data_IF_001644852481
#
_entry.id   IF_001644852481
#
_cell.length_a   1.000
_cell.length_b   1.000
_cell.length_c   1.000
_cell.angle_alpha   90.00
_cell.angle_beta   90.00
_cell.angle_gamma   90.00
#
_symmetry.space_group_name_H-M   'P 1'
#
loop_
_entity.id
_entity.type
_entity.pdbx_description
1 polymer ?
#
# COMPACT_ATOMS: atom_id res chain seq x y z
N UNK A 1 43.76 19.34 -18.08
CA UNK A 1 44.41 19.67 -16.83
C UNK A 1 45.20 20.59 -17.25
N UNK A 2 45.88 21.43 -16.94
CA UNK A 2 47.23 22.58 -16.93
C UNK A 2 48.35 22.20 -16.11
N UNK A 3 49.86 22.26 -16.70
CA UNK A 3 50.70 21.83 -16.09
C UNK A 3 50.66 23.07 -14.43
N UNK A 4 49.96 23.77 -14.14
CA UNK A 4 50.15 24.24 -12.92
C UNK A 4 49.35 23.56 -12.11
N UNK A 5 47.98 22.76 -12.59
CA UNK A 5 47.15 21.47 -11.23
C UNK A 5 47.85 20.51 -11.55
N UNK A 6 48.61 19.98 -12.41
CA UNK A 6 49.58 18.54 -12.07
C UNK A 6 50.75 19.20 -10.84
N UNK A 7 51.23 20.63 -10.84
CA UNK A 7 52.26 21.10 -10.05
C UNK A 7 51.71 20.85 -8.34
N UNK A 8 50.54 21.56 -8.66
CA UNK A 8 49.88 21.65 -7.32
C UNK A 8 49.47 20.53 -6.75
N UNK A 9 48.95 19.22 -7.30
CA UNK A 9 48.84 17.69 -6.80
C UNK A 9 50.22 17.20 -6.47
N UNK A 10 50.50 17.20 -7.01
CA UNK A 10 51.97 16.71 -6.83
C UNK A 10 52.69 17.36 -5.62
N UNK A 11 52.57 18.67 -5.22
CA UNK A 11 53.55 18.98 -4.19
C UNK A 11 52.06 18.65 -2.98
N UNK A 12 50.77 18.98 -3.16
CA UNK A 12 50.13 18.01 -1.68
C UNK A 12 50.32 16.53 -1.70
N UNK A 13 50.77 15.83 -2.68
CA UNK A 13 51.20 14.53 -2.30
C UNK A 13 52.22 14.12 -1.51
N UNK A 14 53.21 14.93 -1.80
CA UNK A 14 55.11 14.73 -2.06
C UNK A 14 54.68 15.63 0.09
N UNK A 15 54.36 16.60 0.08
CA UNK A 15 54.30 17.63 1.35
C UNK A 15 53.35 17.08 2.25
N UNK A 16 51.97 16.88 2.09
CA UNK A 16 50.88 16.46 3.02
C UNK A 16 51.45 15.48 4.23
N UNK A 17 51.96 14.02 3.68
CA UNK A 17 52.69 13.37 4.23
C UNK A 17 53.58 13.82 5.41
N UNK A 18 54.85 14.17 4.90
CA UNK A 18 55.96 14.98 5.57
C UNK A 18 56.15 16.21 6.35
N UNK A 19 54.82 17.00 6.03
CA UNK A 19 54.34 18.38 6.93
C UNK A 19 53.70 17.32 8.42
N UNK A 20 52.75 16.69 7.93
CA UNK A 20 51.70 15.96 9.11
C UNK A 20 52.31 15.08 9.82
N UNK A 21 53.50 14.48 9.51
CA UNK A 21 54.44 13.54 10.33
C UNK A 21 53.63 12.35 9.91
N UNK A 22 52.71 11.88 8.74
CA UNK A 22 52.04 10.73 8.41
C UNK A 22 50.32 10.87 8.74
N UNK A 23 50.16 11.96 9.12
CA UNK A 23 48.98 11.99 9.85
C UNK A 23 47.52 12.35 8.87
N UNK A 24 48.48 13.24 7.91
CA UNK A 24 47.56 13.07 6.60
C UNK A 24 48.05 12.65 5.54
N UNK A 25 47.24 11.92 4.44
CA UNK A 25 48.06 11.56 3.25
C UNK A 25 46.80 11.93 2.31
N UNK A 26 47.67 12.52 0.96
CA UNK A 26 46.68 12.68 -0.16
C UNK A 26 46.36 11.53 -1.05
N UNK A 27 45.27 11.14 -1.27
CA UNK A 27 44.40 10.39 -2.29
C UNK A 27 43.89 11.03 -3.59
N UNK A 28 44.08 10.55 -4.68
CA UNK A 28 43.84 11.31 -5.98
C UNK A 28 42.41 11.16 -6.18
N UNK A 29 41.29 11.85 -6.11
CA UNK A 29 39.84 12.15 -6.09
C UNK A 29 39.39 10.72 -6.90
N UNK A 30 39.13 9.82 -6.67
CA UNK A 30 38.06 9.24 -7.64
C UNK A 30 37.12 9.88 -8.27
N UNK A 31 36.89 8.78 -9.72
CA UNK A 31 35.98 9.32 -10.39
C UNK A 31 34.54 9.31 -9.82
N UNK A 32 33.77 10.10 -10.00
CA UNK A 32 32.75 10.18 -9.01
C UNK A 32 31.39 10.22 -10.46
N UNK A 33 31.04 8.36 -11.11
CA UNK A 33 30.12 8.33 -11.64
C UNK A 33 28.86 9.02 -11.17
N UNK A 34 28.03 9.83 -12.14
CA UNK A 34 26.88 10.34 -12.04
C UNK A 34 25.78 9.54 -12.96
N UNK A 35 25.36 8.62 -12.22
CA UNK A 35 24.68 7.38 -13.03
C UNK A 35 23.36 8.10 -13.52
N UNK A 36 22.87 9.44 -12.70
CA UNK A 36 21.08 10.00 -12.95
C UNK A 36 21.45 11.24 -12.10
N UNK A 37 20.83 12.23 -12.80
CA UNK A 37 20.56 13.66 -12.08
C UNK A 37 19.46 14.03 -12.36
N UNK A 38 18.45 13.34 -12.63
CA UNK A 38 16.90 13.57 -12.90
C UNK A 38 16.48 13.94 -11.30
N UNK A 39 15.63 15.30 -10.96
CA UNK A 39 15.01 15.05 -10.03
C UNK A 39 13.40 15.05 -10.07
N UNK A 40 12.90 15.35 -9.49
CA UNK A 40 11.18 14.47 -9.93
C UNK A 40 10.35 15.81 -10.29
N UNK A 41 10.47 17.49 -9.56
CA UNK A 41 10.09 18.31 -10.02
C UNK A 41 10.76 19.31 -9.42
N UNK A 42 10.06 20.88 -9.50
CA UNK A 42 10.48 21.87 -9.28
C UNK A 42 9.18 22.90 -9.34
N UNK A 43 8.81 23.52 -8.09
CA UNK A 43 7.70 24.54 -7.83
C UNK A 43 8.06 26.01 -8.04
N UNK A 44 7.73 26.74 -9.08
CA UNK A 44 7.72 28.03 -9.62
C UNK A 44 6.72 29.12 -9.13
N UNK A 45 7.44 29.94 -8.17
CA UNK A 45 6.63 30.74 -7.77
C UNK A 45 6.11 31.91 -8.48
N UNK A 46 4.99 31.77 -9.16
CA UNK A 46 4.31 32.79 -10.15
C UNK A 46 3.98 34.14 -9.65
N UNK A 47 3.38 34.36 -8.21
CA UNK A 47 2.53 34.73 -7.12
C UNK A 47 2.32 34.46 -6.00
N UNK A 48 3.37 35.18 -5.37
CA UNK A 48 4.12 34.51 -3.87
C UNK A 48 2.50 34.84 -2.84
N UNK A 49 1.86 36.24 -3.12
CA UNK A 49 0.83 36.78 -1.99
C UNK A 49 -0.32 35.97 -2.05
N UNK A 50 -0.99 35.28 -2.61
CA UNK A 50 -0.89 34.07 -3.18
C UNK A 50 -1.31 32.53 -2.38
N UNK A 51 -0.03 32.73 -1.65
CA UNK A 51 0.31 31.35 -1.03
C UNK A 51 -0.16 31.35 0.17
N UNK A 52 0.01 32.80 1.04
CA UNK A 52 -0.10 33.40 2.47
C UNK A 52 -1.34 32.67 3.09
N UNK A 53 -2.25 32.69 2.34
CA UNK A 53 -3.82 32.27 2.95
C UNK A 53 -3.48 30.61 2.77
N UNK A 54 -3.01 30.10 2.11
CA UNK A 54 -3.07 28.45 2.22
C UNK A 54 -2.38 27.54 3.34
N UNK A 55 -2.83 26.74 3.21
CA UNK A 55 -2.17 25.66 4.27
C UNK A 55 -0.60 25.63 4.52
N UNK A 56 -0.15 25.17 5.17
CA UNK A 56 1.35 24.53 4.82
C UNK A 56 1.46 23.33 4.44
N UNK A 57 2.58 23.29 3.51
CA UNK A 57 3.63 23.78 3.29
C UNK A 57 3.72 24.99 2.66
N UNK A 58 2.75 25.31 1.76
CA UNK A 58 2.81 26.59 0.94
C UNK A 58 3.15 27.87 1.25
N UNK A 59 2.59 28.86 2.37
CA UNK A 59 3.40 29.82 2.99
C UNK A 59 4.65 29.80 2.39
N UNK A 60 5.73 28.21 3.36
CA UNK A 60 7.01 28.46 2.98
C UNK A 60 8.09 28.56 1.99
N UNK A 61 7.44 28.05 0.44
CA UNK A 61 8.40 28.69 -0.81
C UNK A 61 7.94 30.26 -1.23
N UNK A 62 7.10 31.42 -0.26
CA UNK A 62 6.94 32.42 -1.05
C UNK A 62 8.04 33.30 -0.98
N UNK A 63 9.22 32.47 0.01
CA UNK A 63 10.46 33.87 -0.16
C UNK A 63 11.53 33.46 -1.32
N UNK A 64 10.90 32.50 -1.77
CA UNK A 64 12.06 31.83 -3.50
C UNK A 64 11.26 31.94 -4.87
N UNK A 65 11.89 32.20 -5.69
CA UNK A 65 11.29 32.07 -6.73
C UNK A 65 11.05 30.67 -7.32
N UNK A 66 11.25 29.30 -6.87
CA UNK A 66 11.76 28.26 -7.06
C UNK A 66 11.71 27.04 -6.01
N UNK A 67 11.34 25.77 -5.94
CA UNK A 67 12.18 25.19 -4.75
C UNK A 67 11.64 23.67 -5.35
N UNK A 68 13.08 22.99 -5.64
CA UNK A 68 13.28 21.64 -6.06
C UNK A 68 12.06 20.75 -4.81
N UNK A 69 11.30 20.20 -5.77
CA UNK A 69 10.54 18.93 -4.97
C UNK A 69 11.16 17.14 -5.41
N UNK A 70 11.07 16.85 -4.13
CA UNK A 70 11.52 15.09 -4.05
C UNK A 70 9.99 14.68 -3.70
N UNK A 71 9.74 13.69 -4.17
CA UNK A 71 8.39 12.82 -4.09
C UNK A 71 8.77 11.76 -3.84
N UNK A 72 8.31 11.06 -1.98
CA UNK A 72 8.68 9.53 -2.52
C UNK A 72 7.31 9.08 -1.76
N UNK A 73 6.41 8.13 -2.54
CA UNK A 73 5.37 7.19 -2.49
C UNK A 73 5.33 6.11 -0.94
N UNK A 74 4.34 5.42 -1.36
CA UNK A 74 4.40 4.31 -0.21
C UNK A 74 5.28 2.83 -0.95
N UNK A 75 6.53 2.61 -0.13
CA UNK A 75 7.24 1.63 -0.72
C UNK A 75 8.64 2.10 -1.26
N UNK A 76 8.78 3.67 -1.27
CA UNK A 76 10.30 4.34 -1.86
C UNK A 76 11.09 4.36 -0.75
N UNK A 77 12.61 4.51 -1.26
CA UNK A 77 13.16 4.50 -0.19
C UNK A 77 13.45 5.60 0.58
N UNK A 78 13.54 6.00 1.71
CA UNK A 78 13.82 7.57 2.66
C UNK A 78 15.22 7.43 3.62
N UNK A 79 15.86 6.37 3.05
CA UNK A 79 16.92 5.92 3.43
C UNK A 79 18.48 7.35 3.62
N UNK A 80 19.53 7.37 4.05
CA UNK A 80 20.21 8.86 3.84
C UNK A 80 20.85 8.68 2.75
N UNK A 81 21.10 7.33 1.61
CA UNK A 81 21.51 7.69 0.12
C UNK A 81 20.61 8.53 -0.75
N UNK A 82 19.15 8.11 -0.44
CA UNK A 82 18.27 8.84 -1.04
C UNK A 82 18.21 10.19 -0.79
N UNK A 83 18.15 10.24 0.77
CA UNK A 83 18.20 11.94 0.90
C UNK A 83 19.53 12.69 0.25
N UNK A 84 20.88 11.94 0.23
CA UNK A 84 22.19 12.52 -0.15
C UNK A 84 22.35 12.73 -1.47
N UNK A 85 21.19 11.85 -2.44
CA UNK A 85 20.98 11.98 -3.99
C UNK A 85 19.94 13.23 -4.40
N UNK A 86 18.92 13.39 -3.33
CA UNK A 86 18.18 14.54 -3.40
C UNK A 86 19.06 15.84 -3.11
N UNK A 87 20.14 15.86 -2.33
CA UNK A 87 20.40 16.68 -1.65
C UNK A 87 21.59 17.83 -3.25
N UNK A 88 21.78 15.92 -3.58
CA UNK A 88 23.24 16.21 -5.33
C UNK A 88 22.51 17.29 -6.23
N UNK A 89 21.05 16.44 -6.42
CA UNK A 89 20.15 16.80 -7.76
C UNK A 89 20.03 18.02 -7.11
N UNK A 90 19.45 18.77 -5.71
CA UNK A 90 19.26 20.04 -5.17
C UNK A 90 20.21 21.01 -5.85
N UNK A 91 21.57 20.51 -5.74
CA UNK A 91 22.87 21.06 -5.68
C UNK A 91 23.18 21.41 -7.25
N UNK A 92 23.26 20.80 -8.47
CA UNK A 92 22.70 20.53 -9.47
C UNK A 92 22.39 21.44 -10.34
N UNK A 93 21.04 21.66 -9.60
CA UNK A 93 19.90 22.69 -9.84
C UNK A 93 20.79 23.92 -9.70
N UNK A 94 20.88 24.11 -8.65
CA UNK A 94 21.41 25.94 -8.28
C UNK A 94 22.96 25.58 -8.96
N UNK A 95 23.50 25.15 -9.39
CA UNK A 95 24.41 25.53 -10.29
C UNK A 95 24.07 25.53 -11.80
N UNK A 96 23.25 24.84 -12.46
CA UNK A 96 22.23 25.55 -13.59
C UNK A 96 21.68 26.56 -13.49
N UNK A 97 20.90 27.18 -12.42
CA UNK A 97 20.30 28.52 -12.52
C UNK A 97 21.82 29.68 -12.30
N UNK A 98 22.51 29.53 -11.35
CA UNK A 98 24.08 30.15 -11.76
C UNK A 98 24.31 30.42 -12.83
N UNK A 99 24.35 29.62 -14.07
CA UNK A 99 24.70 28.97 -15.32
C UNK A 99 24.04 29.73 -16.21
N UNK A 100 23.05 29.49 -16.38
CA UNK A 100 21.38 30.28 -17.14
C UNK A 100 21.68 31.54 -17.03
N UNK A 101 21.95 32.66 -16.08
CA UNK A 101 21.53 33.73 -16.18
C UNK A 101 22.88 34.72 -15.94
N UNK A 102 22.61 35.74 -16.31
CA UNK A 102 23.58 37.02 -17.13
C UNK A 102 23.04 38.33 -15.99
N UNK A 103 23.55 38.66 -14.82
CA UNK A 103 24.61 38.29 -13.98
C UNK A 103 24.44 37.29 -13.48
N UNK A 104 25.02 36.02 -12.99
CA UNK A 104 24.91 35.34 -12.29
C UNK A 104 24.25 35.31 -10.87
N UNK A 105 22.89 34.67 -10.83
CA UNK A 105 22.16 34.34 -9.45
C UNK A 105 22.80 34.12 -8.26
N UNK A 106 22.50 34.86 -7.01
CA UNK A 106 23.26 34.58 -5.87
C UNK A 106 22.21 34.20 -4.98
N UNK A 107 21.03 33.35 -4.84
CA UNK A 107 20.32 32.71 -4.24
C UNK A 107 20.28 31.32 -4.03
N UNK A 108 19.60 30.87 -2.53
CA UNK A 108 20.00 29.62 -2.58
C UNK A 108 18.60 28.46 -3.28
N UNK A 109 18.88 27.13 -3.64
CA UNK A 109 17.98 26.43 -4.34
C UNK A 109 17.24 25.65 -2.73
N UNK A 110 15.84 25.79 -2.63
CA UNK A 110 15.50 24.95 -1.51
C UNK A 110 15.00 23.95 -2.06
N UNK A 111 15.24 22.92 -0.75
CA UNK A 111 14.72 21.26 -0.67
C UNK A 111 13.25 21.19 -0.31
N UNK A 112 12.15 20.83 -0.56
CA UNK A 112 11.34 20.45 -0.50
C UNK A 112 10.83 18.31 -0.53
N UNK A 113 11.27 18.27 0.34
CA UNK A 113 11.69 16.57 0.51
C UNK A 113 9.88 15.90 0.25
N UNK A 114 8.85 15.31 0.40
CA UNK A 114 7.95 15.01 0.55
C UNK A 114 8.07 13.47 0.84
N UNK A 115 7.47 13.45 1.74
CA UNK A 115 7.42 11.36 1.98
C UNK A 115 5.91 10.94 2.65
N UNK A 116 5.66 9.98 3.45
CA UNK A 116 4.84 9.61 3.86
C UNK A 116 5.11 9.88 5.36
N UNK A 117 5.92 10.11 5.69
CA UNK A 117 6.72 10.22 7.10
C UNK A 117 8.15 10.57 7.46
N UNK A 118 8.54 11.22 8.57
CA UNK A 118 9.57 11.05 8.86
C UNK A 118 10.61 10.07 9.32
N UNK A 119 11.47 9.43 8.52
CA UNK A 119 12.35 8.20 8.94
C UNK A 119 13.11 8.96 10.39
N UNK A 120 13.19 7.55 11.24
CA UNK A 120 13.99 7.57 12.40
C UNK A 120 15.33 7.88 12.08
N UNK A 121 15.84 7.40 11.33
CA UNK A 121 17.34 8.21 11.16
C UNK A 121 18.00 9.31 11.35
N UNK A 122 16.79 10.47 10.96
CA UNK A 122 16.65 11.52 10.64
C UNK A 122 17.07 11.95 11.54
N UNK A 123 16.21 11.90 13.06
CA UNK A 123 15.90 12.67 14.45
C UNK A 123 17.40 12.39 14.71
N UNK A 124 17.83 11.34 14.48
CA UNK A 124 19.60 11.39 15.09
C UNK A 124 20.27 11.87 14.45
N UNK A 125 20.70 12.59 13.03
CA UNK A 125 21.31 13.15 12.63
C UNK A 125 21.21 14.61 12.31
N UNK A 126 19.71 15.23 12.35
CA UNK A 126 18.82 16.72 11.98
C UNK A 126 18.71 17.04 13.03
N UNK A 127 18.32 18.44 13.43
CA UNK A 127 17.59 18.86 13.83
C UNK A 127 16.06 19.36 13.44
N UNK A 128 15.02 18.60 13.77
CA UNK A 128 13.98 18.88 13.31
C UNK A 128 12.51 19.36 13.42
N UNK A 129 12.50 21.09 13.12
CA UNK A 129 12.09 22.15 13.95
C UNK A 129 10.56 22.31 12.81
N UNK A 130 9.46 21.78 14.07
CA UNK A 130 7.83 21.54 13.63
C UNK A 130 7.73 22.97 12.83
N UNK A 131 6.91 23.52 11.92
CA UNK A 131 6.60 24.51 11.15
C UNK A 131 4.86 24.37 11.39
N UNK A 132 4.28 23.41 11.16
CA UNK A 132 2.89 22.77 10.82
C UNK A 132 2.50 21.39 11.03
N UNK A 133 1.10 20.95 11.12
CA UNK A 133 0.96 19.79 11.05
C UNK A 133 1.92 18.80 9.89
N UNK A 134 2.76 17.76 10.02
CA UNK A 134 3.49 16.90 9.31
C UNK A 134 4.86 18.19 8.26
N UNK A 135 5.05 19.31 8.89
CA UNK A 135 5.83 20.35 7.86
C UNK A 135 7.04 20.33 8.82
N UNK A 136 8.43 19.90 8.59
CA UNK A 136 9.36 20.02 9.32
C UNK A 136 10.58 20.91 9.06
N UNK A 137 11.14 21.85 9.55
CA UNK A 137 12.07 22.20 9.08
C UNK A 137 13.15 21.20 9.44
N UNK A 138 14.56 21.18 8.35
CA UNK A 138 15.49 20.21 8.31
C UNK A 138 17.17 21.13 9.10
N UNK A 139 17.64 20.98 10.18
CA UNK A 139 18.86 21.93 10.74
C UNK A 139 19.66 20.92 11.16
N UNK A 140 20.95 21.66 10.88
CA UNK A 140 21.49 22.99 10.45
C UNK A 140 21.76 22.77 8.81
N UNK A 141 20.83 24.15 8.26
CA UNK A 141 21.14 24.04 6.52
C UNK A 141 21.64 25.12 6.23
N UNK A 142 22.37 25.44 5.00
CA UNK A 142 22.31 26.89 4.51
C UNK A 142 21.42 26.97 4.01
N UNK A 143 20.41 26.94 3.24
CA UNK A 143 18.93 26.88 2.72
C UNK A 143 18.26 25.96 3.35
N UNK A 144 16.62 26.67 2.30
CA UNK A 144 15.69 26.22 3.47
C UNK A 144 15.61 24.82 2.92
N UNK A 145 15.55 23.87 3.52
CA UNK A 145 15.52 22.17 3.76
C UNK A 145 14.04 22.01 4.83
N UNK A 146 13.03 22.02 4.06
CA UNK A 146 11.39 21.54 4.50
C UNK A 146 11.17 19.55 3.97
N UNK A 147 11.40 18.94 5.29
CA UNK A 147 10.65 17.49 5.27
C UNK A 147 8.91 17.48 5.50
N UNK A 148 8.49 17.31 4.20
CA UNK A 148 6.95 17.57 4.41
C UNK A 148 6.37 15.76 4.73
N UNK A 149 5.85 15.25 5.91
CA UNK A 149 5.32 13.65 6.18
C UNK A 149 3.81 14.25 5.76
N UNK A 150 3.89 13.67 4.82
CA UNK A 150 2.20 13.40 4.35
C UNK A 150 1.27 12.76 5.10
N UNK A 151 2.06 11.68 5.52
CA UNK A 151 0.77 11.09 6.88
C UNK A 151 -0.05 11.98 7.96
N UNK A 152 0.76 12.90 8.26
CA UNK A 152 0.68 13.75 9.33
C UNK A 152 -0.14 15.42 9.09
N UNK A 153 0.28 15.38 7.55
CA UNK A 153 -1.03 16.37 7.49
C UNK A 153 -2.35 16.27 7.36
N UNK A 154 -2.88 17.59 7.47
CA UNK A 154 -4.15 17.74 7.85
C UNK A 154 -5.46 17.54 6.31
N UNK A 155 -5.92 16.68 6.24
CA UNK A 155 -7.04 16.89 4.70
C UNK A 155 -8.05 17.98 4.28
N UNK A 156 -7.33 18.67 3.86
CA UNK A 156 -7.37 19.92 2.58
C UNK A 156 -7.22 19.97 1.24
N UNK A 157 -8.10 20.21 0.56
CA UNK A 157 -8.32 20.59 -0.99
C UNK A 157 -6.83 20.93 -1.31
N UNK A 158 -6.10 22.17 -1.27
CA UNK A 158 -4.95 22.56 -1.09
C UNK A 158 -3.78 21.95 -0.87
N UNK A 159 -4.06 20.69 -0.10
CA UNK A 159 -3.10 20.05 0.09
C UNK A 159 -2.69 18.94 -0.36
N UNK A 160 -4.07 18.07 -1.33
CA UNK A 160 -4.08 17.17 -2.16
C UNK A 160 -2.65 16.83 -3.12
N UNK A 161 -1.93 17.29 -3.82
CA UNK A 161 -0.39 17.46 -3.96
C UNK A 161 0.56 16.93 -3.28
N UNK A 162 0.28 17.04 -1.85
CA UNK A 162 1.65 15.82 -0.85
C UNK A 162 0.80 15.04 -0.10
N UNK A 163 -0.83 15.18 -0.36
CA UNK A 163 -1.31 14.00 0.26
C UNK A 163 -1.08 12.60 -0.87
N UNK A 164 -0.52 12.76 -1.87
CA UNK A 164 -0.73 11.90 -2.42
C UNK A 164 -0.10 10.58 -1.95
N UNK A 165 1.20 11.43 -1.30
CA UNK A 165 2.74 10.36 -1.04
C UNK A 165 1.95 10.14 0.30
N UNK A 166 0.97 9.83 0.76
CA UNK A 166 0.52 9.45 2.34
C UNK A 166 0.65 7.57 2.26
N UNK A 167 0.49 6.90 3.09
CA UNK A 167 0.48 5.20 3.17
C UNK A 167 0.04 5.15 4.23
N UNK A 168 -0.25 3.80 4.49
CA UNK A 168 -0.93 2.75 5.12
C UNK A 168 -2.54 3.42 5.10
N UNK A 169 -3.09 3.46 6.55
CA UNK A 169 -4.07 3.57 7.10
C UNK A 169 -4.42 5.48 6.76
N UNK A 170 -3.20 6.10 6.39
CA UNK A 170 -3.43 7.69 6.56
C UNK A 170 -3.82 7.25 4.63
N UNK A 171 -3.37 6.77 3.97
CA UNK A 171 -3.75 6.59 2.22
C UNK A 171 -4.88 6.16 1.87
N UNK A 172 -5.71 5.03 3.08
CA UNK A 172 -7.00 4.88 2.61
C UNK A 172 -7.74 5.93 3.40
N UNK A 173 -7.57 7.12 4.33
CA UNK A 173 -8.47 7.89 4.71
C UNK A 173 -8.52 8.82 3.89
N UNK A 174 -7.32 8.79 3.42
CA UNK A 174 -6.99 10.26 2.32
C UNK A 174 -8.26 9.88 1.38
N UNK A 175 -7.76 8.62 0.60
CA UNK A 175 -8.75 8.43 -0.96
C UNK A 175 -10.20 8.47 -0.40
N UNK A 176 -10.61 7.43 0.77
CA UNK A 176 -12.13 8.23 1.04
C UNK A 176 -12.62 9.32 0.73
N UNK A 177 -11.81 9.92 1.43
CA UNK A 177 -11.74 11.62 1.54
C UNK A 177 -11.82 12.18 -0.06
N UNK A 178 -10.88 12.06 -0.92
CA UNK A 178 -10.67 12.64 -1.96
C UNK A 178 -11.67 11.99 -3.43
N UNK A 179 -12.11 11.00 -2.94
CA UNK A 179 -12.99 10.50 -4.27
C UNK A 179 -13.98 11.36 -4.24
N UNK A 180 -14.44 11.54 -3.03
CA UNK A 180 -16.01 12.66 -3.69
C UNK A 180 -15.69 14.21 -4.31
N UNK A 181 -14.36 14.21 -4.08
CA UNK A 181 -14.16 15.90 -4.13
C UNK A 181 -13.23 16.03 -5.82
N UNK A 182 -13.19 14.69 -6.74
CA UNK A 182 -12.48 14.76 -7.39
C UNK A 182 -13.00 14.35 -8.78
N UNK A 183 -12.80 14.26 -9.91
CA UNK A 183 -13.42 13.35 -11.00
C UNK A 183 -13.44 12.18 -11.84
N UNK A 184 -14.04 11.30 -11.72
CA UNK A 184 -14.11 10.33 -11.62
C UNK A 184 -12.96 9.32 -12.79
N UNK A 185 -12.47 9.94 -13.25
CA UNK A 185 -10.80 9.53 -13.87
C UNK A 185 -10.05 9.19 -13.57
N UNK A 186 -10.01 10.57 -12.39
CA UNK A 186 -8.72 10.85 -11.59
C UNK A 186 -8.83 10.15 -10.22
N UNK A 187 -9.86 9.72 -9.98
CA UNK A 187 -10.48 8.71 -9.09
C UNK A 187 -9.82 7.28 -9.16
N UNK A 188 -10.30 6.79 -10.63
CA UNK A 188 -10.19 5.50 -11.57
C UNK A 188 -8.55 5.33 -11.16
N UNK A 189 -7.86 6.62 -11.56
CA UNK A 189 -6.09 6.58 -11.88
C UNK A 189 -5.92 6.12 -10.45
N UNK A 190 -6.20 7.00 -9.33
CA UNK A 190 -6.24 6.46 -8.11
C UNK A 190 -6.29 5.59 -7.36
N UNK A 191 -7.17 5.12 -7.84
CA UNK A 191 -7.61 3.38 -7.42
C UNK A 191 -6.63 2.00 -7.73
N UNK A 192 -6.19 2.60 -9.30
CA UNK A 192 -5.47 1.72 -10.49
C UNK A 192 -4.35 1.65 -9.86
N UNK A 193 -2.91 2.73 -9.49
CA UNK A 193 -1.64 2.68 -9.10
C UNK A 193 -1.59 3.20 -7.46
N UNK A 194 -2.35 3.18 -6.47
CA UNK A 194 -1.96 3.58 -5.08
C UNK A 194 -2.25 2.14 -4.26
N UNK A 195 -1.11 1.84 -3.17
CA UNK A 195 -1.26 0.55 -2.79
C UNK A 195 -1.56 1.28 -1.40
N UNK A 196 -3.23 1.20 -1.54
CA UNK A 196 -4.04 0.76 -1.13
C UNK A 196 -4.91 0.13 -0.32
N UNK A 197 -5.24 -0.38 0.95
CA UNK A 197 -5.98 -1.67 1.47
C UNK A 197 -6.87 -2.07 0.35
N UNK A 198 -7.35 -3.20 0.33
CA UNK A 198 -7.70 -4.61 -1.13
C UNK A 198 -9.40 -3.96 -0.45
N UNK A 199 -9.94 -3.42 0.76
CA UNK A 199 -11.19 -3.23 1.86
C UNK A 199 -11.34 -1.85 0.74
N UNK A 200 -10.02 -0.62 1.05
CA UNK A 200 -10.77 0.80 0.64
C UNK A 200 -10.90 0.59 -0.99
N UNK A 201 -9.86 -0.23 -1.61
CA UNK A 201 -10.41 -0.54 -3.38
C UNK A 201 -11.49 -0.65 -3.47
N UNK A 202 -11.86 -2.09 -3.34
CA UNK A 202 -13.39 -2.42 -3.46
C UNK A 202 -14.33 -1.60 -3.12
N UNK A 203 -14.17 -0.85 -2.39
CA UNK A 203 -15.58 0.07 -1.50
C UNK A 203 -15.66 1.29 -2.67
N UNK A 204 -14.25 1.95 -2.93
CA UNK A 204 -14.00 3.18 -4.00
C UNK A 204 -14.76 2.61 -5.37
N UNK A 205 -14.33 1.11 -5.52
CA UNK A 205 -14.85 0.72 -7.38
C UNK A 205 -16.13 0.34 -7.39
N UNK A 206 -16.62 0.45 -5.88
CA UNK A 206 -18.48 -0.25 -6.04
C UNK A 206 -18.64 1.77 -5.85
N UNK A 207 -18.61 2.76 -5.50
CA UNK A 207 -19.20 3.50 -5.43
C UNK A 207 -18.90 4.58 -6.79
N UNK A 208 -17.62 4.67 -7.28
CA UNK A 208 -17.46 5.33 -8.51
C UNK A 208 -16.71 4.31 -9.77
N UNK A 209 -16.83 3.05 -9.68
CA UNK A 209 -16.68 2.18 -10.82
C UNK A 209 -17.93 2.11 -11.38
N UNK A 210 -18.94 2.46 -11.37
CA UNK A 210 -20.08 2.43 -12.13
C UNK A 210 -20.53 3.70 -12.53
N UNK A 211 -21.00 4.05 -13.72
CA UNK A 211 -21.59 5.63 -13.98
C UNK A 211 -23.13 4.85 -14.06
N UNK A 212 -23.29 6.05 -13.29
CA UNK A 212 -25.06 6.35 -12.99
C UNK A 212 -25.90 6.97 -14.39
N UNK A 213 -24.40 7.33 -15.68
CA UNK A 213 -25.11 7.70 -16.90
C UNK A 213 -25.57 5.81 -17.58
N UNK A 214 -26.73 5.47 -18.35
CA UNK A 214 -26.56 4.30 -18.74
C UNK A 214 -26.10 4.27 -20.05
N UNK A 215 -25.57 5.32 -20.61
CA UNK A 215 -25.14 5.43 -22.06
C UNK A 215 -23.43 5.49 -21.88
N UNK A 216 -22.92 5.73 -21.00
CA UNK A 216 -21.28 5.36 -20.43
C UNK A 216 -21.01 4.33 -19.81
N UNK A 217 -22.54 3.33 -19.54
CA UNK A 217 -21.94 2.04 -18.82
C UNK A 217 -22.37 0.95 -20.26
N UNK A 218 -23.56 1.63 -20.87
CA UNK A 218 -23.14 0.76 -22.35
C UNK A 218 -22.35 0.37 -22.96
N UNK A 219 -21.65 1.68 -23.16
CA UNK A 219 -20.72 2.06 -23.86
C UNK A 219 -19.29 1.51 -23.64
N UNK A 220 -19.01 1.08 -21.95
CA UNK A 220 -18.43 0.04 -21.43
C UNK A 220 -18.40 -1.21 -21.41
N UNK A 221 -19.92 -1.72 -21.44
CA UNK A 221 -19.84 -3.29 -21.69
C UNK A 221 -19.53 -3.28 -23.01
N UNK A 222 -19.85 -2.15 -24.07
CA UNK A 222 -19.32 -2.63 -25.67
C UNK A 222 -18.03 -2.98 -25.57
N UNK A 223 -17.05 -1.84 -24.65
CA UNK A 223 -15.66 -2.15 -25.06
C UNK A 223 -15.31 -3.41 -24.84
N UNK A 224 -15.54 -3.70 -23.05
CA UNK A 224 -15.31 -4.87 -22.60
C UNK A 224 -15.68 -5.81 -23.59
N UNK A 225 -16.86 -5.97 -24.22
CA UNK A 225 -17.55 -7.11 -24.84
C UNK A 225 -16.04 -7.36 -26.49
N UNK A 226 -16.32 -6.62 -26.82
CA UNK A 226 -14.89 -6.14 -28.07
C UNK A 226 -13.67 -7.07 -27.21
N UNK A 227 -12.85 -6.39 -25.73
CA UNK A 227 -11.76 -7.02 -25.76
C UNK A 227 -11.87 -8.22 -25.20
N UNK A 228 -13.01 -9.11 -25.01
CA UNK A 228 -12.98 -10.16 -24.56
C UNK A 228 -13.22 -11.00 -26.01
N UNK A 229 -13.63 -10.42 -27.01
CA UNK A 229 -14.01 -11.19 -28.61
C UNK A 229 -12.45 -10.98 -29.03
N UNK A 230 -11.57 -10.32 -28.41
CA UNK A 230 -10.25 -9.89 -29.20
C UNK A 230 -9.16 -10.88 -28.57
N UNK A 231 -9.61 -11.41 -27.41
CA UNK A 231 -8.75 -12.09 -26.35
C UNK A 231 -9.34 -13.90 -26.06
N UNK A 232 -9.25 -14.45 -26.90
CA UNK A 232 -10.96 -15.54 -26.67
C UNK A 232 -9.87 -16.49 -25.60
N UNK A 233 -8.17 -16.33 -25.41
CA UNK A 233 -8.07 -17.57 -24.33
C UNK A 233 -8.44 -16.54 -23.16
N UNK A 234 -8.08 -15.13 -22.69
CA UNK A 234 -8.68 -14.86 -21.30
C UNK A 234 -10.05 -14.97 -21.18
N UNK A 235 -11.11 -15.11 -22.10
CA UNK A 235 -12.47 -15.43 -21.99
C UNK A 235 -12.62 -17.01 -21.69
N UNK A 236 -12.04 -17.63 -22.40
CA UNK A 236 -11.83 -19.68 -22.28
C UNK A 236 -11.61 -19.37 -20.90
N UNK A 237 -10.28 -18.78 -20.23
CA UNK A 237 -9.63 -18.98 -18.88
C UNK A 237 -10.84 -18.50 -17.82
N UNK A 238 -11.60 -17.45 -18.11
CA UNK A 238 -12.35 -16.76 -17.41
C UNK A 238 -13.53 -17.98 -16.99
N UNK A 239 -14.71 -18.85 -18.24
CA UNK A 239 -15.17 -19.92 -18.10
C UNK A 239 -15.11 -20.80 -17.33
N UNK A 240 -13.92 -21.72 -17.81
CA UNK A 240 -12.83 -22.37 -16.90
C UNK A 240 -13.05 -22.50 -15.88
N UNK A 241 -12.36 -21.31 -15.24
CA UNK A 241 -12.41 -21.02 -13.74
C UNK A 241 -13.60 -21.12 -13.15
N UNK A 242 -14.46 -20.28 -13.86
CA UNK A 242 -15.94 -20.79 -13.49
C UNK A 242 -16.90 -21.93 -12.91
N UNK A 243 -16.62 -22.38 -14.02
CA UNK A 243 -16.75 -24.07 -14.08
C UNK A 243 -15.93 -24.57 -12.94
N UNK A 244 -14.99 -24.67 -13.45
CA UNK A 244 -14.24 -25.69 -12.03
C UNK A 244 -14.46 -25.28 -10.82
N UNK A 245 -14.35 -24.10 -10.30
CA UNK A 245 -15.12 -23.01 -8.92
C UNK A 245 -16.34 -24.27 -8.81
N UNK A 246 -17.18 -23.79 -9.73
CA UNK A 246 -18.59 -24.62 -9.52
C UNK A 246 -18.93 -25.85 -9.26
N UNK A 247 -18.21 -26.50 -10.46
CA UNK A 247 -17.99 -28.36 -9.77
C UNK A 247 -17.29 -28.56 -8.56
N UNK A 248 -16.67 -27.32 -7.93
CA UNK A 248 -15.55 -28.05 -6.49
C UNK A 248 -16.81 -27.76 -5.65
N UNK A 249 -17.43 -26.61 -5.52
CA UNK A 249 -18.49 -26.27 -4.61
C UNK A 249 -19.89 -27.08 -4.97
N UNK A 250 -19.74 -27.59 -5.93
CA UNK A 250 -20.75 -28.95 -5.85
C UNK A 250 -20.88 -30.14 -5.46
N UNK A 251 -19.37 -30.68 -6.16
CA UNK A 251 -18.44 -31.62 -5.42
C UNK A 251 -19.03 -31.93 -3.49
N UNK A 252 -17.99 -31.00 -3.32
CA UNK A 252 -17.52 -30.41 -1.94
C UNK A 252 -19.16 -30.63 -1.12
N UNK A 253 -20.42 -29.66 -1.55
CA UNK A 253 -21.69 -30.08 -0.71
C UNK A 253 -22.25 -31.49 -1.22
N UNK A 254 -22.27 -31.67 -1.82
CA UNK A 254 -22.41 -33.56 -2.46
C UNK A 254 -21.76 -34.60 -1.90
N UNK A 255 -20.78 -34.45 -1.11
CA UNK A 255 -19.84 -35.67 -0.64
C UNK A 255 -20.15 -35.18 1.00
N UNK A 256 -20.08 -33.76 1.33
CA UNK A 256 -20.43 -33.80 2.87
C UNK A 256 -21.90 -33.94 3.39
N UNK A 257 -23.38 -34.17 2.35
CA UNK A 257 -24.41 -34.23 2.69
C UNK A 257 -24.34 -35.84 2.60
N UNK A 258 -23.87 -36.26 1.08
CA UNK A 258 -23.46 -37.93 1.16
C UNK A 258 -23.10 -38.30 2.44
N UNK A 259 -22.00 -37.64 3.36
CA UNK A 259 -21.11 -38.49 4.48
C UNK A 259 -22.06 -38.48 5.42
N UNK A 260 -22.70 -36.96 6.00
CA UNK A 260 -23.55 -36.81 7.44
C UNK A 260 -25.03 -38.05 6.78
N UNK A 261 -25.00 -37.86 5.49
CA UNK A 261 -26.40 -39.07 5.48
C UNK A 261 -25.98 -40.33 6.03
N UNK A 262 -24.66 -40.73 5.17
CA UNK A 262 -24.46 -42.07 6.14
C UNK A 262 -23.99 -42.40 7.00
N UNK A 263 -23.21 -41.35 7.96
CA UNK A 263 -23.21 -41.57 9.24
C UNK A 263 -24.47 -41.77 9.93
N UNK A 264 -24.85 -41.04 9.88
CA UNK A 264 -26.49 -41.25 10.42
C UNK A 264 -27.05 -42.48 9.94
N UNK A 265 -27.34 -42.72 8.77
CA UNK A 265 -27.67 -44.28 8.73
C UNK A 265 -27.13 -45.30 9.15
N UNK A 266 -25.74 -45.29 9.60
CA UNK A 266 -24.96 -46.45 9.65
C UNK A 266 -25.24 -45.92 11.73
N UNK A 267 -25.58 -45.04 11.96
CA UNK A 267 -25.59 -44.81 13.60
C UNK A 267 -27.00 -45.38 13.53
N UNK A 268 -27.84 -45.33 13.41
CA UNK A 268 -29.59 -46.00 13.65
C UNK A 268 -29.15 -47.51 13.39
N UNK A 269 -28.56 -47.84 12.57
CA UNK A 269 -28.18 -49.29 12.04
C UNK A 269 -27.78 -50.08 13.64
N UNK A 270 -26.79 -49.10 13.96
CA UNK A 270 -25.43 -49.44 14.70
C UNK A 270 -26.49 -49.83 16.39
N UNK A 271 -27.83 -48.53 16.44
CA UNK A 271 -27.97 -48.52 17.40
C UNK A 271 -29.18 -50.09 17.85
N UNK A 272 -29.59 -50.09 16.43
CA UNK A 272 -30.98 -51.05 16.25
C UNK A 272 -30.11 -52.35 16.67
N UNK A 273 -29.10 -52.55 15.80
CA UNK A 273 -28.09 -53.90 16.37
C UNK A 273 -27.96 -54.42 18.08
N UNK A 274 -27.50 -53.24 18.71
CA UNK A 274 -27.50 -53.32 19.87
C UNK A 274 -28.73 -53.32 20.45
N UNK A 275 -30.01 -53.21 20.70
CA UNK A 275 -31.05 -52.72 21.21
C UNK A 275 -31.57 -54.32 21.05
N UNK A 276 -31.46 -55.09 19.83
CA UNK A 276 -31.94 -56.27 19.29
C UNK A 276 -31.13 -57.19 20.28
N UNK A 277 -29.59 -56.81 20.27
CA UNK A 277 -28.91 -57.99 21.25
C UNK A 277 -29.13 -57.35 22.33
N UNK A 278 -29.30 -56.48 22.95
CA UNK A 278 -30.00 -56.59 24.56
C UNK A 278 -31.65 -57.52 24.78
N UNK A 279 -32.66 -57.21 23.53
CA UNK A 279 -33.13 -58.57 23.61
C UNK A 279 -34.46 -57.11 24.09
N UNK A 280 -33.96 -55.81 23.77
CA UNK A 280 -35.04 -54.63 24.17
C UNK A 280 -36.23 -54.91 23.06
N UNK A 281 -37.10 -54.62 22.94
CA UNK A 281 -38.41 -54.66 22.05
C UNK A 281 -38.95 -53.49 21.72
N UNK A 282 -38.35 -52.96 20.56
CA UNK A 282 -38.89 -51.65 19.83
C UNK A 282 -40.32 -51.41 19.48
N UNK A 283 -41.09 -50.99 20.23
CA UNK A 283 -42.23 -50.04 19.73
C UNK A 283 -42.24 -49.38 18.09
N UNK A 284 -43.72 -49.27 17.54
CA UNK A 284 -43.63 -48.59 16.07
C UNK A 284 -43.59 -47.28 16.41
N UNK A 285 -43.41 -46.74 17.33
CA UNK A 285 -43.24 -45.47 17.86
C UNK A 285 -42.17 -44.80 18.40
N UNK A 286 -40.97 -45.74 19.02
CA UNK A 286 -39.89 -45.84 18.71
C UNK A 286 -38.62 -45.75 17.72
N UNK A 287 -39.29 -46.67 16.76
CA UNK A 287 -38.71 -47.28 15.48
C UNK A 287 -39.13 -45.72 14.52
N UNK A 288 -40.06 -45.01 14.48
CA UNK A 288 -40.22 -43.77 14.05
C UNK A 288 -39.71 -42.44 14.64
N UNK A 289 -39.08 -42.51 15.81
CA UNK A 289 -38.50 -41.81 16.68
C UNK A 289 -36.49 -42.22 16.54
N UNK A 290 -36.10 -43.21 16.24
CA UNK A 290 -34.80 -43.53 15.40
C UNK A 290 -34.77 -42.94 14.34
N UNK A 291 -35.77 -43.29 12.97
CA UNK A 291 -36.05 -42.70 11.76
C UNK A 291 -35.88 -41.18 11.34
N UNK A 292 -36.82 -40.71 12.50
CA UNK A 292 -36.63 -39.29 12.59
C UNK A 292 -35.67 -38.52 12.95
N UNK A 293 -34.70 -39.09 13.32
CA UNK A 293 -33.49 -38.26 14.21
C UNK A 293 -32.36 -37.66 13.26
N UNK A 294 -32.17 -36.70 13.38
CA UNK A 294 -31.50 -36.06 12.33
C UNK A 294 -29.60 -35.54 13.30
N UNK A 295 -30.04 -35.89 14.02
CA UNK A 295 -28.56 -35.26 15.13
C UNK A 295 -27.77 -36.73 15.52
N UNK A 296 -26.41 -36.68 15.23
CA UNK A 296 -25.63 -38.12 15.58
C UNK A 296 -25.24 -38.00 16.82
N UNK A 297 -25.52 -36.83 17.37
CA UNK A 297 -25.04 -36.77 18.84
C UNK A 297 -25.87 -37.59 19.65
N UNK A 298 -27.46 -37.75 19.32
CA UNK A 298 -28.37 -37.83 20.06
C UNK A 298 -28.66 -39.07 19.87
N UNK A 299 -28.22 -39.81 18.21
CA UNK A 299 -27.90 -41.26 18.20
C UNK A 299 -26.96 -42.11 18.74
N UNK A 300 -25.75 -41.38 19.05
CA UNK A 300 -24.43 -41.54 19.88
C UNK A 300 -24.88 -41.88 21.26
N UNK A 301 -25.62 -40.68 22.10
CA UNK A 301 -26.10 -41.47 23.45
C UNK A 301 -27.32 -42.21 23.32
N UNK A 302 -28.29 -42.28 22.62
CA UNK A 302 -28.50 -43.53 22.59
C UNK A 302 -28.13 -44.99 22.10
N UNK A 303 -27.67 -44.75 21.53
CA UNK A 303 -26.46 -45.98 21.79
C UNK A 303 -26.00 -46.60 22.65
N UNK A 304 -25.37 -45.48 23.28
CA UNK A 304 -24.40 -46.08 24.56
C UNK A 304 -25.23 -46.31 26.07
N UNK A 305 -26.35 -45.40 25.80
CA UNK A 305 -27.68 -45.91 27.23
C UNK A 305 -28.47 -47.00 26.78
N UNK A 306 -28.32 -47.99 25.43
CA UNK A 306 -28.80 -49.27 25.12
C UNK A 306 -28.19 -49.58 25.66
N UNK A 307 -26.72 -49.84 25.95
CA UNK A 307 -25.82 -51.22 26.14
C UNK A 307 -26.19 -51.36 28.04
N UNK A 308 -27.28 -50.17 28.95
CA UNK A 308 -26.97 -50.69 30.13
C UNK A 308 -28.68 -50.22 31.07
N UNK A 309 -29.06 -49.61 29.12
CA UNK A 309 -30.57 -49.48 30.03
C UNK A 309 -32.03 -50.92 29.85
N UNK A 310 -32.80 -50.71 30.82
CA UNK A 310 -33.27 -51.50 31.34
C UNK A 310 -34.47 -52.03 30.13
N UNK A 311 -34.87 -50.78 29.76
CA UNK A 311 -35.99 -50.83 28.39
C UNK A 311 -35.33 -50.04 26.87
N UNK A 312 -35.87 -50.44 26.50
CA UNK A 312 -35.69 -49.85 24.84
C UNK A 312 -36.64 -48.09 25.07
N UNK A 313 -37.63 -47.66 26.10
CA UNK A 313 -37.63 -46.05 26.04
C UNK A 313 -36.74 -45.38 26.67
N UNK A 314 -36.16 -46.51 27.82
CA UNK A 314 -34.85 -45.64 28.77
C UNK A 314 -33.51 -45.52 27.85
N UNK A 315 -33.32 -46.29 26.98
CA UNK A 315 -32.41 -46.25 25.97
C UNK A 315 -32.65 -45.21 25.28
N UNK A 316 -34.07 -44.88 25.30
CA UNK A 316 -34.27 -42.93 23.65
C UNK A 316 -34.38 -42.04 24.77
N UNK A 317 -34.28 -41.92 26.26
CA UNK A 317 -34.28 -40.72 26.37
C UNK A 317 -33.71 -39.56 26.47
#
# INVERSE_FOLDING_TARGET
MGKLDRFAKETFAEETSRVTGGAAAWEDAPEVRLERVQADGYLRVLRPEGLAFLAAPWPEVRAHEEALVELKLAGDHVDVREVKRALLRRQAREVERVEEREPPWMGEEPLWFVAPHVPSWLHGVRALEPVAPGCYRVGPSAFQFLWIAANELPLRDELVPFLVARSGRALDEFARWVAPRREVEWVLSMIQYMPMSAWTREDLKRRFGRSDDPEIEARRQEILQTLLADSPEVKEQLIEQGIEKGIEQGIEKGVEQGQQQGRLTEARAALRRVLARRGLALSAALEAQIDGCSELATLGRWLEQAVTAASAGDALA
#
